data_IF_281974506561
#
_entry.id   IF_281974506561
#
_cell.length_a   1.000
_cell.length_b   1.000
_cell.length_c   1.000
_cell.angle_alpha   90.00
_cell.angle_beta   90.00
_cell.angle_gamma   90.00
#
_symmetry.space_group_name_H-M   'P 1'
#
loop_
_entity.id
_entity.type
_entity.pdbx_description
1 polymer ?
#
# COMPACT_ATOMS: atom_id res chain seq x y z
N UNK A 1 -19.73 1.10 10.45
CA UNK A 1 -20.34 -0.01 10.01
C UNK A 1 -19.36 0.05 8.91
N UNK A 2 -18.13 -1.15 8.85
CA UNK A 2 -17.44 -1.10 7.98
C UNK A 2 -18.38 -2.80 7.22
N UNK A 3 -17.99 -3.18 6.02
CA UNK A 3 -18.73 -4.83 5.25
C UNK A 3 -18.58 -5.07 6.25
N UNK A 4 -19.41 -6.34 6.64
CA UNK A 4 -18.89 -7.33 7.54
C UNK A 4 -18.33 -8.45 6.64
N UNK A 5 -18.18 -8.57 5.20
CA UNK A 5 -17.85 -8.91 4.23
C UNK A 5 -16.29 -8.87 3.61
N UNK A 6 -15.19 -8.89 3.97
CA UNK A 6 -14.31 -9.11 3.42
C UNK A 6 -14.06 -9.61 2.17
N UNK A 7 -14.16 -9.03 0.95
CA UNK A 7 -14.05 -9.70 -0.40
C UNK A 7 -13.50 -11.14 -0.40
N UNK A 8 -14.41 -11.99 -1.12
CA UNK A 8 -13.44 -13.27 -1.71
C UNK A 8 -12.81 -12.99 -2.55
N UNK A 9 -11.13 -12.86 -2.35
CA UNK A 9 -10.04 -12.95 -3.00
C UNK A 9 -9.92 -13.96 -3.46
N UNK A 10 -11.00 -15.02 -3.97
CA UNK A 10 -10.85 -16.23 -4.80
C UNK A 10 -9.93 -15.74 -6.20
N UNK A 11 -8.88 -15.84 -6.32
CA UNK A 11 -8.02 -15.42 -7.53
C UNK A 11 -7.84 -16.95 -8.20
N UNK A 12 -9.06 -17.71 -8.52
CA UNK A 12 -9.28 -18.37 -9.88
C UNK A 12 -8.81 -18.19 -11.15
N UNK A 13 -7.24 -17.76 -10.95
CA UNK A 13 -6.95 -17.44 -12.54
C UNK A 13 -7.18 -18.61 -13.88
N UNK A 14 -8.10 -19.57 -13.31
CA UNK A 14 -7.98 -20.74 -14.96
C UNK A 14 -9.71 -20.27 -15.57
N UNK A 15 -10.63 -18.95 -14.89
CA UNK A 15 -11.52 -18.72 -15.61
C UNK A 15 -11.64 -17.65 -16.18
N UNK A 16 -11.76 -17.53 -17.42
CA UNK A 16 -12.08 -16.47 -18.17
C UNK A 16 -13.60 -15.81 -17.88
N UNK A 17 -13.63 -14.99 -16.87
CA UNK A 17 -14.62 -14.12 -16.47
C UNK A 17 -15.47 -13.58 -17.44
N UNK A 18 -16.38 -13.18 -17.68
CA UNK A 18 -17.43 -12.86 -19.43
C UNK A 18 -17.91 -11.57 -18.72
N UNK A 19 -17.56 -10.63 -19.82
CA UNK A 19 -18.82 -9.42 -19.19
C UNK A 19 -19.48 -9.81 -19.01
N UNK A 20 -20.06 -8.92 -18.06
CA UNK A 20 -21.34 -8.93 -17.35
C UNK A 20 -22.48 -8.04 -18.19
N UNK A 21 -21.82 -7.18 -19.05
CA UNK A 21 -23.08 -5.99 -19.92
C UNK A 21 -23.00 -6.98 -20.97
N UNK A 22 -21.86 -6.77 -21.78
CA UNK A 22 -22.14 -7.32 -23.32
C UNK A 22 -22.11 -9.00 -23.25
N UNK A 23 -21.89 -9.98 -22.09
CA UNK A 23 -21.50 -11.63 -22.31
C UNK A 23 -20.69 -12.26 -23.39
N UNK A 24 -20.00 -11.11 -24.28
CA UNK A 24 -19.81 -11.62 -25.74
C UNK A 24 -18.21 -11.94 -25.50
N UNK A 25 -17.31 -10.92 -24.68
CA UNK A 25 -16.13 -10.75 -24.52
C UNK A 25 -15.35 -11.28 -22.90
N UNK A 26 -14.58 -11.52 -22.59
CA UNK A 26 -14.03 -11.87 -21.81
C UNK A 26 -13.64 -10.32 -20.86
N UNK A 27 -13.92 -10.50 -19.54
CA UNK A 27 -14.28 -9.04 -18.88
C UNK A 27 -12.90 -9.16 -18.35
N UNK A 28 -11.76 -8.11 -18.73
CA UNK A 28 -10.67 -8.07 -18.03
C UNK A 28 -10.54 -6.80 -16.97
N UNK A 29 -11.68 -6.31 -16.63
CA UNK A 29 -11.49 -4.95 -15.89
C UNK A 29 -12.39 -5.56 -14.66
N UNK A 30 -12.64 -5.25 -13.75
CA UNK A 30 -13.12 -5.27 -12.37
C UNK A 30 -13.73 -3.89 -11.76
N UNK A 31 -15.04 -3.39 -12.04
CA UNK A 31 -15.73 -2.08 -11.60
C UNK A 31 -16.29 -1.64 -10.35
N UNK A 32 -15.37 -1.16 -9.23
CA UNK A 32 -16.78 -1.16 -7.74
C UNK A 32 -16.94 0.21 -8.09
N UNK A 33 -18.41 0.01 -7.72
CA UNK A 33 -19.30 1.91 -7.51
C UNK A 33 -19.86 1.69 -6.57
N UNK A 34 -19.92 2.83 -5.85
CA UNK A 34 -20.51 3.05 -4.80
C UNK A 34 -21.69 4.11 -4.40
N UNK A 35 -23.15 3.83 -4.64
CA UNK A 35 -23.51 4.85 -4.41
C UNK A 35 -24.56 4.26 -3.39
N UNK A 36 -24.79 5.63 -2.11
CA UNK A 36 -25.46 5.45 -1.35
C UNK A 36 -25.14 4.54 -0.08
N UNK A 37 -23.70 4.27 -0.24
CA UNK A 37 -22.70 3.38 1.11
C UNK A 37 -23.04 1.80 0.24
N UNK A 38 -24.06 1.69 -0.88
CA UNK A 38 -23.72 0.31 -1.00
C UNK A 38 -22.78 0.01 -2.34
N UNK A 39 -21.59 -1.09 -2.28
CA UNK A 39 -20.52 -1.42 -2.86
C UNK A 39 -21.50 -2.48 -4.42
N UNK A 40 -21.19 -2.17 -5.29
CA UNK A 40 -21.37 -3.01 -6.07
C UNK A 40 -19.93 -3.56 -7.17
N UNK A 41 -20.05 -4.65 -7.56
CA UNK A 41 -18.91 -4.87 -8.00
C UNK A 41 -19.41 -5.48 -9.25
N UNK A 42 -18.63 -5.55 -10.74
CA UNK A 42 -19.08 -5.50 -11.96
C UNK A 42 -17.56 -6.30 -12.83
N UNK A 43 -17.89 -6.81 -13.65
CA UNK A 43 -16.86 -7.40 -14.44
C UNK A 43 -17.32 -6.93 -15.93
N UNK A 44 -16.04 -6.31 -16.51
CA UNK A 44 -16.59 -5.64 -17.40
C UNK A 44 -15.02 -6.12 -18.97
N UNK A 45 -15.93 -5.90 -19.98
CA UNK A 45 -14.83 -5.89 -21.04
C UNK A 45 -14.34 -4.52 -21.38
N UNK A 46 -13.35 -4.27 -22.27
CA UNK A 46 -12.75 -2.68 -22.42
C UNK A 46 -14.17 -1.75 -23.14
N UNK A 47 -14.37 -2.51 -24.35
CA UNK A 47 -15.64 -1.42 -24.61
C UNK A 47 -16.66 -0.97 -23.81
N UNK A 48 -17.25 -1.87 -22.87
CA UNK A 48 -18.16 -1.84 -21.39
C UNK A 48 -17.82 -0.91 -20.87
N UNK A 49 -16.48 -0.40 -20.58
CA UNK A 49 -15.77 -0.01 -19.36
C UNK A 49 -15.82 1.43 -19.72
N UNK A 50 -15.67 1.91 -21.31
CA UNK A 50 -15.59 2.97 -21.80
C UNK A 50 -16.96 3.59 -21.54
N UNK A 51 -18.05 2.91 -21.92
CA UNK A 51 -19.58 3.56 -22.52
C UNK A 51 -19.49 3.50 -20.57
N UNK A 52 -19.25 3.14 -19.98
CA UNK A 52 -19.81 2.79 -18.53
C UNK A 52 -18.88 4.08 -17.69
N UNK A 53 -17.44 4.85 -17.96
CA UNK A 53 -17.10 5.62 -17.48
C UNK A 53 -17.13 6.88 -18.39
N UNK A 54 -18.18 7.31 -19.35
CA UNK A 54 -18.65 8.61 -19.90
C UNK A 54 -20.03 8.37 -19.27
N UNK A 55 -20.83 7.42 -19.06
CA UNK A 55 -22.14 7.90 -18.22
C UNK A 55 -22.39 7.91 -16.75
N UNK A 56 -21.23 8.34 -16.18
CA UNK A 56 -20.96 7.94 -14.41
C UNK A 56 -20.08 9.32 -14.39
N UNK A 57 -20.64 10.82 -13.93
CA UNK A 57 -19.82 11.22 -13.00
C UNK A 57 -19.20 11.09 -11.42
N UNK A 58 -17.82 10.94 -11.69
CA UNK A 58 -17.56 10.73 -9.83
C UNK A 58 -16.87 8.78 -9.63
N UNK A 59 -16.97 8.33 -10.81
CA UNK A 59 -16.18 7.19 -10.64
C UNK A 59 -14.73 7.41 -10.34
N UNK A 60 -14.46 7.42 -8.85
CA UNK A 60 -13.36 6.80 -8.91
C UNK A 60 -12.38 5.03 -9.35
N UNK A 61 -12.41 5.05 -10.31
CA UNK A 61 -12.02 4.27 -11.60
C UNK A 61 -10.52 4.00 -10.62
N UNK A 62 -10.86 2.83 -9.90
CA UNK A 62 -9.31 2.30 -9.41
C UNK A 62 -8.98 1.52 -11.01
N UNK A 63 -8.60 2.19 -11.90
CA UNK A 63 -7.59 1.72 -12.85
C UNK A 63 -6.23 1.34 -12.16
N UNK A 64 -5.87 0.11 -12.46
CA UNK A 64 -4.47 0.31 -12.43
C UNK A 64 -3.96 0.47 -13.99
N UNK A 65 -3.95 1.71 -13.99
CA UNK A 65 -3.39 2.25 -15.55
C UNK A 65 -1.83 2.81 -15.01
N UNK A 66 -1.00 1.97 -15.97
CA UNK A 66 0.43 2.59 -16.31
C UNK A 66 0.49 4.46 -15.96
N UNK A 67 1.16 4.97 -15.40
CA UNK A 67 1.90 6.37 -15.54
C UNK A 67 1.20 7.36 -16.56
N UNK A 68 2.02 6.65 -17.33
CA UNK A 68 2.18 6.84 -18.73
C UNK A 68 0.83 7.68 -19.57
N UNK A 69 -0.39 7.33 -18.85
CA UNK A 69 -1.93 7.52 -19.57
C UNK A 69 -2.41 8.14 -18.38
N UNK A 70 -2.26 8.57 -17.27
CA UNK A 70 -2.74 9.75 -16.90
C UNK A 70 -2.50 11.15 -17.41
N UNK A 71 -1.44 11.06 -18.79
CA UNK A 71 -1.33 12.87 -18.77
C UNK A 71 -2.14 12.92 -20.16
N UNK A 72 -2.93 12.25 -20.35
CA UNK A 72 -4.07 12.11 -21.31
C UNK A 72 -5.57 12.99 -21.48
N UNK A 73 -5.73 12.92 -19.69
CA UNK A 73 -7.14 13.93 -19.08
C UNK A 73 -6.60 15.17 -18.81
N UNK A 74 -5.69 15.75 -18.54
CA UNK A 74 -5.62 17.08 -17.66
C UNK A 74 -5.78 17.99 -18.37
N UNK A 75 -6.91 18.57 -19.05
CA UNK A 75 -7.09 20.35 -19.12
C UNK A 75 -6.47 20.91 -18.19
N UNK A 76 -5.89 21.87 -18.73
CA UNK A 76 -4.89 22.61 -17.32
C UNK A 76 -6.31 23.70 -16.42
N UNK A 77 -6.44 23.33 -15.39
CA UNK A 77 -6.53 24.20 -14.52
C UNK A 77 -5.48 24.42 -13.42
N UNK A 78 -5.62 25.88 -13.20
CA UNK A 78 -4.24 26.34 -12.64
C UNK A 78 -3.76 26.05 -11.35
N UNK A 79 -2.16 25.94 -11.17
CA UNK A 79 -1.58 26.23 -10.15
C UNK A 79 -1.81 26.80 -8.79
N UNK A 80 -2.64 26.34 -7.84
CA UNK A 80 -2.04 27.20 -6.69
C UNK A 80 -0.99 26.70 -6.04
N UNK A 81 0.13 27.78 -5.64
CA UNK A 81 1.66 27.41 -5.42
C UNK A 81 1.26 27.41 -3.68
N UNK A 82 1.55 26.56 -3.08
CA UNK A 82 1.90 26.69 -1.52
C UNK A 82 3.73 27.16 -1.50
N UNK A 83 4.01 27.42 -0.17
CA UNK A 83 5.06 27.87 -0.38
C UNK A 83 6.66 27.20 -0.70
N UNK A 84 7.37 27.83 -1.89
CA UNK A 84 8.55 27.19 -1.97
C UNK A 84 9.70 27.63 -0.64
N UNK A 85 10.17 26.28 -0.45
CA UNK A 85 11.08 26.63 0.37
C UNK A 85 12.49 26.51 -0.20
N UNK A 86 12.86 27.51 -0.14
CA UNK A 86 14.70 27.27 -1.04
C UNK A 86 15.22 25.97 -0.72
N UNK A 87 15.22 24.97 -1.23
CA UNK A 87 16.66 23.99 -0.69
C UNK A 87 17.04 23.84 -2.22
N UNK A 88 18.43 23.70 -2.84
CA UNK A 88 19.61 23.35 -3.14
C UNK A 88 19.11 22.88 -4.58
N UNK A 89 19.74 22.80 -5.58
CA UNK A 89 18.95 22.43 -6.85
C UNK A 89 20.32 20.96 -6.90
N UNK A 90 19.64 19.82 -6.32
CA UNK A 90 19.92 18.60 -5.91
C UNK A 90 19.72 18.10 -7.41
N UNK A 91 20.54 18.44 -8.60
CA UNK A 91 20.44 17.61 -9.56
C UNK A 91 21.18 16.20 -9.62
N UNK A 92 20.32 15.39 -8.40
CA UNK A 92 20.32 14.27 -8.05
C UNK A 92 19.13 13.53 -9.54
N UNK A 93 19.93 12.90 -10.02
CA UNK A 93 19.34 12.21 -11.78
C UNK A 93 19.54 10.41 -11.57
N UNK A 94 18.18 9.61 -11.96
CA UNK A 94 18.76 8.43 -12.02
C UNK A 94 19.46 8.08 -13.60
N UNK A 95 20.20 7.84 -13.41
CA UNK A 95 21.25 7.49 -14.59
C UNK A 95 20.56 6.63 -15.64
N UNK A 96 19.71 5.15 -15.00
CA UNK A 96 19.02 4.16 -16.10
C UNK A 96 17.79 5.00 -16.26
N UNK A 97 17.04 5.84 -15.97
CA UNK A 97 15.71 5.89 -16.51
C UNK A 97 15.35 8.00 -16.68
N UNK A 98 16.54 8.41 -16.44
CA UNK A 98 16.80 10.00 -16.39
C UNK A 98 15.51 10.50 -14.94
N UNK A 99 14.86 10.53 -14.52
CA UNK A 99 14.16 10.95 -13.48
C UNK A 99 14.98 11.61 -12.68
N UNK A 100 14.61 12.55 -11.71
CA UNK A 100 15.01 13.82 -11.60
C UNK A 100 14.49 13.68 -9.91
N UNK A 101 15.09 14.41 -9.16
CA UNK A 101 14.57 14.35 -7.99
C UNK A 101 13.02 15.81 -7.78
N UNK A 102 13.16 16.41 -8.76
CA UNK A 102 12.18 17.12 -8.78
C UNK A 102 10.90 16.41 -9.39
N UNK A 103 11.38 15.44 -10.15
CA UNK A 103 10.11 14.87 -11.02
C UNK A 103 9.49 14.17 -9.56
N UNK A 104 10.37 13.59 -9.04
CA UNK A 104 9.99 12.77 -7.53
C UNK A 104 8.94 13.06 -6.70
N UNK A 105 9.63 14.33 -6.27
CA UNK A 105 8.80 15.89 -5.81
C UNK A 105 7.48 16.01 -5.90
N UNK A 106 7.16 16.15 -7.06
CA UNK A 106 6.12 16.61 -7.53
C UNK A 106 5.29 15.33 -7.93
N UNK A 107 5.60 14.52 -8.53
CA UNK A 107 4.59 13.25 -9.14
C UNK A 107 4.21 12.23 -7.88
N UNK A 108 5.12 12.36 -6.69
CA UNK A 108 4.87 11.44 -5.41
C UNK A 108 5.53 9.98 -6.16
N UNK A 109 6.49 9.62 -7.62
CA UNK A 109 6.45 8.61 -8.69
C UNK A 109 7.67 8.60 -8.74
N UNK A 110 8.35 7.21 -8.81
CA UNK A 110 9.31 7.05 -9.01
C UNK A 110 9.67 6.13 -10.43
N UNK A 111 11.00 6.86 -11.27
CA UNK A 111 10.49 6.10 -12.54
C UNK A 111 10.89 4.58 -12.72
N UNK A 112 12.12 3.82 -12.58
CA UNK A 112 12.36 3.08 -12.08
C UNK A 112 13.23 1.93 -10.87
N UNK A 113 13.22 0.92 -10.81
CA UNK A 113 13.84 0.34 -9.79
C UNK A 113 14.95 0.93 -8.95
N UNK A 114 15.97 1.21 -9.70
CA UNK A 114 17.14 1.73 -9.23
C UNK A 114 16.61 3.40 -9.01
N UNK A 115 15.81 3.59 -8.79
CA UNK A 115 15.32 5.10 -8.16
C UNK A 115 15.25 4.99 -6.61
N UNK A 116 14.99 4.15 -6.25
CA UNK A 116 14.54 3.66 -4.93
C UNK A 116 16.15 3.85 -4.18
N UNK A 117 17.19 3.82 -4.68
CA UNK A 117 18.70 3.99 -4.19
C UNK A 117 18.93 5.29 -4.71
N UNK A 118 19.04 5.66 -5.41
CA UNK A 118 18.94 6.75 -5.76
C UNK A 118 18.37 8.17 -4.82
N UNK A 119 17.47 8.12 -4.57
CA UNK A 119 16.45 8.98 -3.83
C UNK A 119 16.29 8.40 -2.64
N UNK A 120 17.00 7.17 -1.91
CA UNK A 120 16.84 6.57 -0.70
C UNK A 120 16.42 7.29 0.38
N UNK A 121 17.28 8.69 0.62
CA UNK A 121 16.96 9.17 1.82
C UNK A 121 16.17 10.36 1.73
N UNK A 122 15.23 10.79 0.68
CA UNK A 122 14.31 11.63 0.81
C UNK A 122 13.29 10.57 0.97
N UNK A 123 13.22 9.42 0.54
CA UNK A 123 11.94 8.43 0.49
C UNK A 123 12.03 8.21 2.05
N UNK A 124 13.02 7.95 2.23
CA UNK A 124 13.05 7.83 3.88
C UNK A 124 12.19 8.61 5.09
N UNK A 125 12.86 9.79 4.58
CA UNK A 125 12.63 11.05 5.08
C UNK A 125 11.02 11.44 4.77
N UNK A 126 10.43 10.98 3.67
CA UNK A 126 9.08 10.99 3.49
C UNK A 126 8.15 10.00 4.56
N UNK A 127 8.44 8.41 4.19
CA UNK A 127 8.44 7.84 4.96
C UNK A 127 8.12 7.96 6.59
N UNK A 128 9.27 8.81 7.37
CA UNK A 128 9.44 9.51 8.63
C UNK A 128 8.35 10.43 9.06
N UNK A 129 8.11 11.18 8.08
CA UNK A 129 7.01 12.76 8.03
C UNK A 129 5.85 12.12 8.15
N UNK A 130 5.46 10.82 7.41
CA UNK A 130 4.56 9.98 7.83
C UNK A 130 4.41 9.72 9.28
N UNK A 131 3.08 10.14 9.89
CA UNK A 131 2.59 9.09 11.03
C UNK A 131 2.36 8.18 10.97
N UNK A 132 2.56 7.15 10.42
CA UNK A 132 2.39 5.70 10.20
C UNK A 132 4.06 5.24 10.32
N UNK A 133 3.73 3.78 11.06
CA UNK A 133 4.84 3.16 11.96
C UNK A 133 5.63 2.64 10.64
N UNK A 134 7.24 3.07 11.09
CA UNK A 134 8.25 2.63 9.59
C UNK A 134 8.15 1.18 9.91
N UNK A 135 7.92 0.01 10.08
CA UNK A 135 7.50 -1.28 10.26
C UNK A 135 6.04 -1.78 10.30
N UNK A 136 5.32 -2.53 9.01
CA UNK A 136 4.15 -2.91 9.40
C UNK A 136 4.41 -3.89 9.85
N UNK A 137 3.78 -4.41 11.01
CA UNK A 137 3.54 -5.80 11.94
C UNK A 137 2.96 -6.52 11.29
N UNK A 138 1.78 -6.58 9.96
CA UNK A 138 1.24 -7.24 9.42
C UNK A 138 -0.45 -7.21 9.66
N UNK A 139 -1.38 -7.69 9.09
CA UNK A 139 -2.67 -7.59 9.32
C UNK A 139 -3.16 -8.56 9.95
N UNK A 140 -3.43 -9.05 11.25
CA UNK A 140 -4.33 -9.75 12.27
C UNK A 140 -5.19 -9.63 11.82
N UNK A 141 -6.08 -11.30 11.73
CA UNK A 141 -7.52 -11.73 11.44
C UNK A 141 -7.95 -12.01 13.00
N UNK A 142 -9.16 -11.06 13.10
CA UNK A 142 -9.02 -11.50 14.69
C UNK A 142 -10.08 -13.28 15.63
N UNK A 143 -9.85 -13.53 14.19
CA UNK A 143 -10.31 -15.52 14.39
C UNK A 143 -8.84 -15.98 14.07
N UNK A 144 -7.60 -15.88 14.49
CA UNK A 144 -6.41 -16.48 13.89
C UNK A 144 -5.65 -17.81 14.95
N UNK A 145 -5.07 -18.50 14.71
CA UNK A 145 -4.75 -19.43 15.24
C UNK A 145 -3.34 -18.43 16.34
N UNK A 146 -3.77 -19.11 17.60
CA UNK A 146 -3.35 -18.53 18.56
C UNK A 146 -1.36 -18.93 18.46
N UNK A 147 -1.05 -19.58 17.93
CA UNK A 147 0.66 -19.38 17.10
C UNK A 147 0.65 -17.74 16.55
N UNK A 148 -0.42 -17.66 16.10
CA UNK A 148 0.04 -16.26 15.11
C UNK A 148 0.17 -14.93 16.19
N UNK A 149 -1.01 -14.83 17.10
CA UNK A 149 -1.04 -14.39 18.16
C UNK A 149 0.44 -13.76 18.93
N UNK A 150 1.41 -15.45 19.04
CA UNK A 150 2.14 -15.24 20.01
C UNK A 150 3.75 -14.66 18.92
N UNK A 151 3.58 -14.94 18.10
CA UNK A 151 4.66 -14.88 16.65
C UNK A 151 4.38 -12.90 16.20
N UNK A 152 3.21 -11.96 16.95
CA UNK A 152 2.63 -10.89 16.73
C UNK A 152 3.79 -10.16 18.19
N UNK A 153 3.03 -11.24 19.34
CA UNK A 153 3.66 -10.20 20.46
C UNK A 153 5.37 -10.44 20.29
N UNK A 154 5.99 -11.76 20.17
CA UNK A 154 7.17 -11.87 20.16
C UNK A 154 7.97 -10.66 19.03
N UNK A 155 7.37 -10.37 17.91
CA UNK A 155 7.69 -9.13 17.05
C UNK A 155 7.97 -7.92 17.26
N UNK A 156 6.50 -7.60 18.60
CA UNK A 156 6.15 -6.57 19.11
C UNK A 156 7.20 -6.48 20.22
N UNK A 157 7.68 -7.32 20.89
CA UNK A 157 8.41 -7.14 22.16
C UNK A 157 9.87 -7.17 21.71
N UNK A 158 10.24 -7.82 20.48
CA UNK A 158 11.69 -7.50 19.67
C UNK A 158 11.78 -5.73 19.48
N UNK A 159 11.44 -5.26 18.73
CA UNK A 159 10.94 -4.00 18.56
C UNK A 159 11.11 -2.76 20.19
N UNK A 160 10.30 -3.37 21.29
CA UNK A 160 10.46 -2.63 22.29
C UNK A 160 11.92 -3.06 23.11
N UNK A 161 12.13 -4.03 22.86
CA UNK A 161 13.69 -4.70 23.61
C UNK A 161 14.96 -3.51 23.11
N UNK A 162 14.66 -3.12 21.32
CA UNK A 162 15.74 -2.51 20.85
C UNK A 162 15.63 -1.27 20.93
N UNK A 163 14.29 -0.72 20.95
CA UNK A 163 14.15 1.01 21.69
C UNK A 163 14.57 0.89 23.02
N UNK A 164 14.19 0.29 24.17
CA UNK A 164 14.40 0.40 25.50
C UNK A 164 16.40 0.22 25.51
N UNK A 165 16.86 -0.90 24.68
CA UNK A 165 18.46 -0.81 24.71
C UNK A 165 18.92 0.75 24.17
N UNK A 166 18.27 1.19 23.06
CA UNK A 166 18.89 2.15 22.29
C UNK A 166 18.95 3.72 23.37
N UNK A 167 17.53 3.34 24.30
CA UNK A 167 17.10 4.47 25.14
C UNK A 167 17.99 4.46 27.00
N UNK A 168 19.11 3.12 26.75
CA UNK A 168 19.65 3.01 27.94
C UNK A 168 18.84 2.35 29.22
N UNK A 169 17.46 2.15 28.99
CA UNK A 169 16.76 1.57 29.74
C UNK A 169 17.06 0.01 30.13
N UNK A 170 18.29 -0.19 30.73
CA UNK A 170 18.59 -1.42 30.98
C UNK A 170 17.67 -2.42 31.71
N UNK A 171 16.90 -2.14 32.97
CA UNK A 171 16.26 -2.28 33.99
C UNK A 171 14.82 -2.92 33.37
N UNK A 172 14.42 -2.60 32.00
CA UNK A 172 12.91 -2.48 31.54
C UNK A 172 13.64 -3.60 30.52
N UNK A 173 14.75 -3.35 29.75
CA UNK A 173 15.15 -4.11 28.76
C UNK A 173 15.03 -5.62 29.30
N UNK A 174 15.50 -6.03 30.23
CA UNK A 174 16.19 -7.10 30.97
C UNK A 174 14.75 -7.82 31.52
N UNK A 175 13.54 -7.29 31.49
CA UNK A 175 12.27 -7.93 31.83
C UNK A 175 11.32 -7.90 30.42
N UNK A 176 11.64 -7.17 29.30
CA UNK A 176 11.31 -7.93 28.03
C UNK A 176 11.80 -9.16 27.45
N UNK A 177 13.27 -8.97 27.46
CA UNK A 177 14.01 -9.97 27.53
C UNK A 177 13.62 -11.02 27.76
N UNK A 178 13.13 -11.16 29.50
CA UNK A 178 12.94 -12.53 29.89
C UNK A 178 11.78 -13.12 29.37
N UNK A 179 10.37 -12.01 29.28
CA UNK A 179 9.07 -12.14 28.32
C UNK A 179 9.32 -12.81 27.13
N UNK A 180 10.28 -12.34 26.11
CA UNK A 180 10.70 -12.76 24.83
C UNK A 180 10.93 -14.58 25.13
N UNK A 181 11.79 -14.41 25.77
CA UNK A 181 12.36 -16.19 26.46
C UNK A 181 11.21 -17.01 26.56
N UNK A 182 10.46 -16.48 27.25
CA UNK A 182 9.28 -17.32 27.88
C UNK A 182 7.83 -17.42 26.74
N UNK A 183 7.66 -16.37 25.68
CA UNK A 183 7.03 -16.87 24.59
C UNK A 183 7.45 -17.72 23.88
N UNK A 184 9.06 -17.66 23.57
CA UNK A 184 9.69 -18.39 22.48
C UNK A 184 9.21 -19.94 23.12
N UNK A 185 9.67 -20.04 24.24
CA UNK A 185 9.59 -21.28 24.83
C UNK A 185 7.77 -21.93 24.66
N UNK A 186 6.58 -21.05 24.71
CA UNK A 186 5.64 -21.55 24.31
C UNK A 186 5.74 -21.56 22.84
N UNK A 187 5.99 -21.25 21.85
CA UNK A 187 6.09 -21.20 20.45
C UNK A 187 6.60 -22.95 20.03
N UNK A 188 7.64 -22.96 20.90
CA UNK A 188 8.12 -24.14 20.28
C UNK A 188 7.66 -25.48 21.29
N UNK A 189 6.83 -25.45 22.04
CA UNK A 189 6.24 -26.76 22.54
C UNK A 189 4.64 -27.06 22.27
N UNK A 190 4.44 -26.00 21.34
CA UNK A 190 3.10 -26.89 20.56
C UNK A 190 2.67 -28.27 20.09
N UNK A 191 1.69 -28.49 20.55
CA UNK A 191 1.27 -30.31 20.69
C UNK A 191 1.28 -30.42 18.97
N UNK A 192 2.84 -31.77 18.86
CA UNK A 192 2.46 -32.69 17.39
C UNK A 192 0.92 -33.19 17.48
#
# INVERSE_FOLDING_TARGET
MFADESPDWNFDLSGSVTCEVCGDEPATMHLLKVVDGIVSHTHLCPGCAEEAAEQTDGLALVLAVPSVLRNLGRSPVAKESGPVVPSDADDRFCAVCGTTLSDVRESGLVGCANCYQVFAEYLEALVEAGAEPKEHLGKMPQRGPETDILRHEIMRLERMLRELVACERFEEAAGVRDRLAELGERLEGGPE
#
